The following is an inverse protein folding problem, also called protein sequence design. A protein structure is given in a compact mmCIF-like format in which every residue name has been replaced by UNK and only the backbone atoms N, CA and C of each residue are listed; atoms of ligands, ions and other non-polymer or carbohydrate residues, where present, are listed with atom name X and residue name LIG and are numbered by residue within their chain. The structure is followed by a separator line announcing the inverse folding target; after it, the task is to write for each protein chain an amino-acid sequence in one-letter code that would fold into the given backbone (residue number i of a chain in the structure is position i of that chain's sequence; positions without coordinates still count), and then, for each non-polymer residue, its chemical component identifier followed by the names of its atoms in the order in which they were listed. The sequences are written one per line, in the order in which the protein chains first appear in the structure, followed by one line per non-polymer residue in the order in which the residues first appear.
data_IF_908543582826
#
_entry.id   IF_908543582826
#
_cell.length_a   1.000
_cell.length_b   1.000
_cell.length_c   1.000
_cell.angle_alpha   90.00
_cell.angle_beta   90.00
_cell.angle_gamma   90.00
#
_symmetry.space_group_name_H-M   'P 1'
#
loop_
_entity.id
_entity.type
_entity.pdbx_description
1 polymer ?
#
# COMPACT_ATOMS: atom_id res chain seq x y z
N UNK A 1 8.70 -4.54 16.24
CA UNK A 1 8.38 -4.70 15.20
C UNK A 1 7.42 -3.77 14.20
N UNK A 2 8.10 -2.81 13.40
CA UNK A 2 7.02 -1.80 13.00
C UNK A 2 7.10 -1.91 10.91
N UNK A 3 6.45 -1.43 10.69
CA UNK A 3 6.05 -1.82 8.76
C UNK A 3 5.39 -0.29 8.22
N UNK A 4 6.36 0.69 7.63
CA UNK A 4 5.99 1.62 6.94
C UNK A 4 6.35 2.47 7.79
N UNK A 5 7.26 2.51 8.97
CA UNK A 5 8.08 3.28 9.91
C UNK A 5 6.78 3.28 10.94
N UNK A 6 5.62 2.84 10.99
CA UNK A 6 4.69 2.83 12.14
C UNK A 6 4.88 1.70 13.22
N UNK A 7 4.49 1.87 13.99
CA UNK A 7 4.47 0.16 14.98
C UNK A 7 3.74 -0.65 14.50
N UNK A 8 3.36 -1.73 14.22
CA UNK A 8 2.12 -2.25 14.80
C UNK A 8 1.63 -3.03 15.20
N UNK A 9 0.64 -2.75 15.26
CA UNK A 9 -0.94 -2.57 16.41
C UNK A 9 -0.89 -4.19 16.76
N UNK A 10 -0.59 -3.99 18.17
CA UNK A 10 -0.34 -5.56 19.05
C UNK A 10 -1.54 -6.44 18.18
N UNK A 11 -2.82 -6.03 18.27
CA UNK A 11 -3.91 -6.85 17.54
C UNK A 11 -3.82 -7.19 16.48
N UNK A 12 -3.40 -6.62 15.68
CA UNK A 12 -2.62 -7.24 14.16
C UNK A 12 -1.59 -8.60 14.43
N UNK A 13 -0.79 -7.87 15.39
CA UNK A 13 0.09 -8.80 15.61
C UNK A 13 -0.14 -10.24 16.03
N UNK A 14 -1.29 -10.76 17.18
CA UNK A 14 -2.20 -11.62 17.31
C UNK A 14 -2.32 -12.32 16.12
N UNK A 15 -3.10 -11.84 15.04
CA UNK A 15 -3.76 -12.31 14.19
C UNK A 15 -2.57 -13.03 12.86
N UNK A 16 -1.35 -12.29 12.66
CA UNK A 16 -0.41 -12.35 11.78
C UNK A 16 0.31 -13.50 12.51
N UNK A 17 0.49 -13.62 13.82
CA UNK A 17 1.30 -14.93 14.50
C UNK A 17 0.76 -15.89 14.13
N UNK A 18 -0.65 -16.29 14.04
CA UNK A 18 -1.33 -17.55 13.85
C UNK A 18 -1.57 -17.91 12.27
N UNK A 19 -1.16 -17.01 11.46
CA UNK A 19 -1.07 -17.01 9.77
C UNK A 19 -0.18 -18.55 9.22
N UNK A 20 -0.96 -19.39 8.32
CA UNK A 20 -0.35 -20.13 7.71
C UNK A 20 -0.42 -20.18 6.38
N UNK A 21 0.57 -19.73 6.08
CA UNK A 21 0.45 -19.15 4.34
C UNK A 21 0.45 -20.55 3.61
N UNK A 22 -0.09 -21.32 2.42
CA UNK A 22 -0.04 -22.47 1.90
C UNK A 22 1.18 -21.99 0.80
N UNK A 23 1.69 -23.15 0.13
CA UNK A 23 2.18 -23.38 -1.35
C UNK A 23 1.48 -23.66 -1.85
N UNK A 24 2.11 -23.12 -3.21
CA UNK A 24 1.27 -23.16 -4.98
C UNK A 24 2.30 -23.74 -5.90
N UNK A 25 2.08 -24.85 -5.88
CA UNK A 25 2.62 -25.64 -7.08
C UNK A 25 2.26 -25.57 -8.50
N UNK A 26 0.90 -25.72 -8.53
CA UNK A 26 0.27 -25.54 -9.63
C UNK A 26 0.52 -24.86 -11.07
N UNK A 27 0.92 -25.53 -12.15
CA UNK A 27 1.75 -24.30 -13.14
C UNK A 27 0.73 -22.81 -13.71
N UNK A 28 1.03 -21.73 -14.16
CA UNK A 28 0.27 -20.93 -14.88
C UNK A 28 0.73 -19.94 -16.06
N UNK A 29 0.58 -20.14 -17.10
CA UNK A 29 0.43 -19.21 -18.01
C UNK A 29 0.52 -17.91 -18.51
N UNK A 30 0.38 -17.05 -17.44
CA UNK A 30 -0.04 -15.79 -17.30
C UNK A 30 1.08 -14.84 -17.12
N UNK A 31 2.51 -15.65 -17.13
CA UNK A 31 3.68 -14.78 -17.32
C UNK A 31 3.82 -14.69 -19.36
N UNK A 32 3.44 -15.88 -19.79
CA UNK A 32 3.69 -15.81 -21.55
C UNK A 32 2.71 -14.73 -21.89
N UNK A 33 1.70 -14.45 -20.97
CA UNK A 33 0.63 -13.43 -21.73
C UNK A 33 1.09 -11.94 -21.78
N UNK A 34 1.77 -12.01 -20.12
CA UNK A 34 2.36 -10.83 -20.38
C UNK A 34 3.36 -10.74 -21.13
N UNK A 35 4.53 -11.35 -21.09
CA UNK A 35 5.48 -11.87 -22.25
C UNK A 35 5.15 -11.31 -23.72
N UNK A 36 4.06 -12.04 -23.95
CA UNK A 36 3.24 -11.79 -25.61
C UNK A 36 3.05 -10.50 -25.85
N UNK A 37 2.81 -9.69 -24.60
CA UNK A 37 1.77 -8.36 -25.39
C UNK A 37 3.05 -7.17 -24.84
N UNK A 38 4.08 -8.07 -23.82
CA UNK A 38 5.29 -6.45 -23.96
C UNK A 38 6.23 -6.95 -25.24
N UNK A 39 6.41 -7.99 -26.28
CA UNK A 39 6.73 -8.27 -26.96
C UNK A 39 6.13 -7.76 -28.28
N UNK A 40 5.12 -7.27 -28.25
CA UNK A 40 4.57 -6.15 -29.47
C UNK A 40 4.47 -5.01 -29.21
N UNK A 41 4.89 -4.36 -28.18
CA UNK A 41 5.54 -3.00 -27.27
C UNK A 41 6.58 -2.67 -28.26
N UNK A 42 7.83 -4.23 -27.99
CA UNK A 42 9.16 -4.14 -28.27
C UNK A 42 9.69 -3.63 -29.77
N UNK A 43 8.55 -4.08 -30.48
CA UNK A 43 8.94 -3.86 -31.96
C UNK A 43 7.62 -2.80 -33.06
N UNK A 44 7.12 -2.05 -31.79
CA UNK A 44 6.14 -0.96 -32.46
C UNK A 44 6.81 -0.14 -33.09
N UNK A 45 7.26 0.17 -34.47
CA UNK A 45 7.45 1.19 -35.16
C UNK A 45 7.50 2.32 -35.00
N UNK A 46 5.65 2.62 -34.52
CA UNK A 46 5.09 3.72 -34.33
C UNK A 46 4.60 4.36 -32.48
N UNK A 47 5.12 3.33 -31.80
CA UNK A 47 5.06 3.82 -30.41
C UNK A 47 6.00 3.94 -29.74
N UNK A 48 6.24 4.50 -28.38
CA UNK A 48 7.46 4.68 -27.86
C UNK A 48 7.84 3.15 -27.30
N UNK A 49 8.86 2.24 -27.74
CA UNK A 49 8.82 0.72 -27.97
C UNK A 49 9.47 1.31 -25.90
N UNK A 50 9.36 -0.21 -25.30
CA UNK A 50 9.52 -0.45 -24.00
C UNK A 50 10.60 -0.91 -23.73
N UNK A 51 11.69 -0.87 -22.94
CA UNK A 51 12.68 -1.53 -22.72
C UNK A 51 12.91 -3.05 -22.87
N UNK A 52 13.73 -3.69 -23.06
CA UNK A 52 14.21 -5.17 -22.20
C UNK A 52 14.37 -5.29 -20.85
N UNK A 53 14.61 -4.34 -20.12
CA UNK A 53 14.68 -4.20 -18.58
C UNK A 53 13.38 -4.31 -17.87
N UNK A 54 12.58 -3.19 -18.79
CA UNK A 54 11.21 -2.45 -18.44
C UNK A 54 10.02 -4.21 -18.12
N UNK A 55 10.18 -5.03 -19.60
CA UNK A 55 9.83 -6.11 -19.84
C UNK A 55 10.05 -6.78 -18.61
N UNK A 56 11.58 -7.62 -18.48
CA UNK A 56 11.89 -7.98 -17.32
C UNK A 56 11.43 -8.04 -16.06
N UNK A 57 11.57 -6.77 -15.80
CA UNK A 57 11.39 -6.08 -14.17
C UNK A 57 9.50 -6.23 -14.16
N UNK A 58 8.59 -6.44 -15.33
CA UNK A 58 7.37 -6.76 -15.29
C UNK A 58 6.84 -8.26 -15.24
N UNK A 59 8.00 -8.84 -16.07
CA UNK A 59 7.70 -10.55 -15.93
C UNK A 59 8.22 -11.16 -14.16
N UNK A 60 9.17 -10.49 -14.09
CA UNK A 60 9.41 -10.42 -12.61
C UNK A 60 8.16 -9.93 -10.98
N UNK A 61 7.97 -8.71 -11.60
CA UNK A 61 6.44 -8.82 -10.48
C UNK A 61 5.46 -9.41 -10.63
N UNK A 62 5.35 -9.90 -11.99
CA UNK A 62 3.97 -11.24 -12.42
C UNK A 62 4.48 -12.25 -12.03
N UNK A 63 5.26 -12.46 -11.71
CA UNK A 63 6.21 -13.87 -11.40
C UNK A 63 5.17 -14.03 -9.53
N UNK A 64 5.30 -15.84 -9.16
CA UNK A 64 5.25 -16.75 -9.52
C UNK A 64 4.81 -17.55 -10.69
N UNK A 65 5.20 -17.77 -11.54
CA UNK A 65 4.66 -19.07 -12.53
C UNK A 65 3.67 -19.51 -12.10
N UNK A 66 2.95 -19.65 -11.09
CA UNK A 66 2.00 -21.12 -10.42
C UNK A 66 0.45 -20.18 -10.35
N UNK A 67 -0.52 -21.14 -9.84
CA UNK A 67 -1.94 -20.21 -10.03
C UNK A 67 -2.20 -20.32 -8.18
N UNK A 68 -3.39 -19.85 -8.28
CA UNK A 68 -3.90 -19.33 -7.00
C UNK A 68 -2.76 -18.42 -6.42
N UNK A 69 -2.61 -18.26 -5.10
CA UNK A 69 -1.82 -17.11 -4.28
C UNK A 69 -2.79 -16.20 -4.51
N UNK A 70 -2.27 -14.84 -3.57
CA UNK A 70 -2.11 -14.02 -3.69
C UNK A 70 -1.37 -12.79 -4.82
N UNK A 71 -2.44 -11.82 -5.35
CA UNK A 71 -2.29 -11.09 -6.67
C UNK A 71 -2.52 -9.74 -5.91
N UNK A 72 -1.62 -8.77 -5.81
CA UNK A 72 -1.64 -7.65 -5.89
C UNK A 72 -2.35 -6.72 -7.21
N UNK A 73 -2.90 -5.98 -7.59
CA UNK A 73 -3.88 -5.43 -8.83
C UNK A 73 -3.43 -4.08 -8.61
N UNK A 74 -2.44 -3.60 -9.01
CA UNK A 74 -1.59 -1.81 -9.47
C UNK A 74 -2.14 -1.56 -10.61
N UNK A 75 -1.90 -0.05 -10.54
CA UNK A 75 -2.52 0.98 -11.71
C UNK A 75 -1.71 0.73 -13.23
N UNK A 76 -0.29 1.13 -12.89
CA UNK A 76 0.68 1.19 -13.87
C UNK A 76 2.09 1.56 -13.26
N UNK A 77 3.07 1.28 -13.84
CA UNK A 77 4.21 2.01 -13.90
C UNK A 77 4.28 3.14 -13.27
N UNK A 78 4.76 4.18 -12.53
CA UNK A 78 5.23 5.97 -12.63
C UNK A 78 6.28 5.75 -13.86
N UNK A 79 5.92 6.95 -14.26
CA UNK A 79 6.60 8.02 -15.26
C UNK A 79 8.03 7.34 -15.00
N UNK A 80 8.91 7.52 -13.93
CA UNK A 80 10.43 7.71 -13.34
C UNK A 80 10.70 6.55 -12.65
N UNK A 81 9.91 5.76 -13.20
CA UNK A 81 10.72 4.03 -12.54
C UNK A 81 11.98 3.79 -13.15
N UNK A 82 12.52 2.96 -12.67
CA UNK A 82 13.85 2.64 -13.15
C UNK A 82 13.82 0.99 -12.86
N UNK A 83 14.02 0.47 -14.20
CA UNK A 83 14.00 -0.93 -14.45
C UNK A 83 14.84 -1.39 -14.33
N UNK A 84 16.24 -0.85 -14.61
CA UNK A 84 17.33 -1.69 -14.52
C UNK A 84 17.73 -2.29 -12.76
N UNK A 85 18.02 -3.67 -12.37
CA UNK A 85 17.90 -4.66 -11.25
C UNK A 85 17.07 -5.44 -11.31
N UNK A 86 15.97 -5.26 -11.36
CA UNK A 86 15.05 -6.23 -11.66
C UNK A 86 14.58 -5.70 -10.47
N UNK A 87 13.99 -6.90 -9.06
CA UNK A 87 13.40 -6.61 -7.96
C UNK A 87 14.22 -5.66 -6.65
N UNK A 88 15.45 -5.42 -6.90
CA UNK A 88 16.28 -4.96 -6.60
C UNK A 88 16.93 -3.41 -7.36
N UNK A 89 15.84 -3.30 -8.46
CA UNK A 89 15.85 -1.59 -9.43
C UNK A 89 15.56 -0.65 -7.89
N UNK A 90 16.77 0.37 -7.40
CA UNK A 90 16.90 0.60 -6.32
C UNK A 90 15.67 1.13 -5.49
N UNK A 91 15.79 0.36 -4.49
CA UNK A 91 14.40 0.16 -3.45
C UNK A 91 14.47 1.63 -2.54
N UNK A 92 15.89 3.02 -2.67
CA UNK A 92 15.45 3.98 -2.61
C UNK A 92 14.54 4.93 -3.93
N UNK A 93 14.70 4.48 -5.12
CA UNK A 93 13.96 5.07 -6.09
C UNK A 93 12.53 4.52 -5.81
N UNK A 94 11.98 3.73 -5.65
CA UNK A 94 9.98 3.30 -5.65
C UNK A 94 9.93 2.59 -4.47
N UNK A 95 9.47 4.33 -3.55
CA UNK A 95 8.57 3.51 -2.48
C UNK A 95 7.55 3.13 -2.18
N UNK A 96 6.73 2.86 -3.42
CA UNK A 96 5.36 2.55 -3.53
C UNK A 96 5.99 0.71 -3.37
N UNK A 97 7.09 0.35 -3.92
CA UNK A 97 7.65 -1.48 -4.06
C UNK A 97 8.21 -1.60 -2.66
N UNK A 98 8.84 -0.56 -2.40
CA UNK A 98 9.75 -0.90 -0.66
C UNK A 98 8.31 -1.10 0.44
N UNK A 99 7.14 -0.29 -0.33
CA UNK A 99 5.97 -0.52 0.88
C UNK A 99 5.04 -1.79 0.72
N UNK A 100 4.88 -2.19 -0.78
CA UNK A 100 4.56 -3.57 -0.89
C UNK A 100 5.92 -4.53 -0.44
N UNK A 101 6.71 -4.32 -0.45
CA UNK A 101 8.07 -5.61 0.42
C UNK A 101 7.45 -5.42 1.89
N UNK A 102 7.61 -4.35 2.55
CA UNK A 102 7.33 -4.45 4.00
C UNK A 102 5.74 -4.72 4.78
N UNK A 103 5.08 -4.54 3.83
CA UNK A 103 3.61 -4.78 3.93
C UNK A 103 3.46 -6.47 3.86
N UNK A 104 4.08 -7.12 2.87
CA UNK A 104 4.26 -8.62 2.37
C UNK A 104 4.63 -9.08 3.83
N UNK A 105 6.31 -8.83 3.85
CA UNK A 105 7.12 -9.30 5.03
C UNK A 105 6.25 -9.61 6.45
N UNK A 106 5.60 -8.54 6.68
CA UNK A 106 5.39 -8.32 7.84
C UNK A 106 3.71 -8.57 8.10
N UNK A 107 2.55 -8.89 7.39
CA UNK A 107 1.17 -8.99 6.74
C UNK A 107 1.62 -10.82 6.76
N UNK A 108 2.33 -11.14 6.36
CA UNK A 108 2.80 -12.11 5.78
C UNK A 108 3.24 -13.31 7.54
N UNK A 109 3.86 -12.41 8.49
CA UNK A 109 5.20 -12.96 9.65
C UNK A 109 6.02 -13.41 9.24
N UNK A 110 6.78 -12.71 8.15
CA UNK A 110 7.56 -13.28 7.69
C UNK A 110 7.57 -14.15 6.85
N UNK A 111 6.47 -14.95 6.55
CA UNK A 111 6.35 -16.27 4.97
C UNK A 111 6.46 -15.69 4.04
N UNK A 112 5.77 -14.63 3.82
CA UNK A 112 6.06 -14.15 2.02
C UNK A 112 6.76 -13.26 1.63
N UNK A 113 7.37 -13.37 0.47
CA UNK A 113 7.85 -11.87 0.00
C UNK A 113 7.65 -11.51 -1.58
N UNK A 114 8.31 -10.67 -2.08
CA UNK A 114 7.78 -10.61 -3.41
C UNK A 114 8.14 -11.63 -4.53
N UNK A 115 8.76 -12.70 -4.74
CA UNK A 115 9.21 -13.97 -5.57
C UNK A 115 8.04 -14.95 -4.87
N UNK A 116 7.21 -14.63 -4.05
CA UNK A 116 5.90 -15.47 -3.59
C UNK A 116 4.33 -15.32 -3.89
N UNK A 117 4.08 -13.94 -4.15
CA UNK A 117 3.20 -13.15 -4.73
C UNK A 117 3.40 -12.64 -5.98
N UNK A 118 2.20 -12.36 -6.85
CA UNK A 118 2.23 -12.16 -8.11
C UNK A 118 1.97 -9.96 -8.02
N UNK A 119 2.45 -9.55 -8.49
CA UNK A 119 2.08 -7.86 -8.56
C UNK A 119 1.56 -7.47 -10.38
N UNK A 120 0.28 -7.52 -10.59
CA UNK A 120 -0.15 -7.18 -11.80
C UNK A 120 -0.62 -5.39 -11.80
N UNK A 121 0.46 -5.24 -12.86
CA UNK A 121 -0.44 -3.27 -13.08
C UNK A 121 -1.48 -4.04 -14.62
N UNK A 122 -2.65 -3.07 -14.00
CA UNK A 122 -3.74 -3.07 -15.22
C UNK A 122 -3.65 -2.45 -16.19
N UNK A 123 -2.35 -1.67 -16.66
CA UNK A 123 -2.01 -1.53 -17.63
C UNK A 123 -0.50 -1.13 -17.61
N UNK A 124 0.18 -2.62 -17.90
CA UNK A 124 1.22 -2.90 -18.09
C UNK A 124 1.87 -2.43 -18.73
N UNK A 125 2.88 -2.10 -19.23
CA UNK A 125 3.85 -1.43 -19.67
C UNK A 125 3.43 0.22 -20.65
N UNK A 126 2.24 0.58 -19.73
CA UNK A 126 1.61 1.96 -20.16
C UNK A 126 1.93 3.21 -19.82
N UNK A 127 2.79 3.91 -20.64
CA UNK A 127 3.41 5.36 -20.23
C UNK A 127 2.31 6.24 -19.92
N UNK A 128 2.60 6.97 -18.80
CA UNK A 128 1.87 7.97 -17.98
C UNK A 128 1.87 9.18 -18.84
N UNK A 129 0.43 9.07 -18.52
CA UNK A 129 0.20 10.66 -19.70
C UNK A 129 -0.06 10.53 -21.27
N UNK A 130 -0.25 8.91 -21.93
CA UNK A 130 -0.69 8.75 -22.92
C UNK A 130 -2.21 8.37 -23.22
N UNK A 131 -2.81 9.04 -24.07
CA UNK A 131 -3.98 9.12 -24.51
C UNK A 131 -4.60 8.02 -25.33
N UNK A 132 -3.49 6.95 -25.54
CA UNK A 132 -3.73 5.42 -26.69
C UNK A 132 -4.99 4.45 -25.92
N UNK A 133 -6.10 5.10 -26.55
CA UNK A 133 -7.15 4.36 -26.20
C UNK A 133 -7.43 2.76 -26.79
N UNK A 134 -6.89 2.88 -27.72
CA UNK A 134 -6.12 1.34 -28.39
C UNK A 134 -4.96 -0.01 -27.26
N UNK A 135 -4.06 0.97 -27.06
CA UNK A 135 -3.39 0.14 -25.85
C UNK A 135 -3.52 -0.21 -24.64
N UNK A 136 -4.94 1.35 -24.18
CA UNK A 136 -5.53 0.72 -22.88
C UNK A 136 -6.19 -0.63 -23.20
N UNK A 137 -7.09 -0.60 -24.24
CA UNK A 137 -7.84 -1.73 -24.25
C UNK A 137 -6.98 -3.06 -24.68
N UNK A 138 -5.75 -3.15 -25.14
CA UNK A 138 -4.77 -4.08 -25.05
C UNK A 138 -3.83 -4.70 -24.35
N UNK A 139 -4.18 -3.62 -23.21
CA UNK A 139 -3.24 -3.98 -21.46
C UNK A 139 -4.31 -4.43 -20.78
N UNK A 140 -5.48 -3.87 -20.40
CA UNK A 140 -6.42 -4.25 -19.85
C UNK A 140 -6.98 -5.66 -20.10
N UNK A 141 -6.91 -6.01 -21.42
CA UNK A 141 -7.50 -7.67 -21.99
C UNK A 141 -6.48 -8.38 -21.67
N UNK A 142 -5.40 -8.00 -21.78
CA UNK A 142 -3.67 -8.68 -21.45
C UNK A 142 -3.94 -8.85 -19.59
N UNK A 143 -3.87 -7.68 -18.94
CA UNK A 143 -4.54 -7.98 -17.90
C UNK A 143 -5.62 -8.95 -17.37
N UNK A 144 -6.74 -8.40 -17.96
CA UNK A 144 -8.03 -9.98 -17.64
C UNK A 144 -7.37 -11.37 -18.01
N UNK A 145 -6.63 -11.52 -18.70
CA UNK A 145 -6.30 -13.11 -19.52
C UNK A 145 -5.35 -13.16 -18.30
N UNK A 146 -4.29 -12.41 -17.58
CA UNK A 146 -3.26 -12.82 -16.61
C UNK A 146 -3.94 -13.12 -15.65
N UNK A 147 -4.97 -12.39 -15.37
CA UNK A 147 -5.58 -12.64 -13.80
C UNK A 147 -6.84 -14.06 -13.82
N UNK A 148 -7.14 -14.39 -15.19
CA UNK A 148 -7.88 -15.56 -15.95
C UNK A 148 -6.80 -17.40 -15.08
N UNK A 149 -5.91 -16.83 -16.05
CA UNK A 149 -4.99 -17.53 -16.23
C UNK A 149 -3.87 -17.96 -14.46
N UNK A 150 -3.70 -17.10 -13.83
CA UNK A 150 -3.27 -16.93 -12.29
C UNK A 150 -4.54 -17.15 -11.61
N UNK A 151 -5.53 -17.38 -11.88
CA UNK A 151 -6.62 -18.20 -11.16
C UNK A 151 -6.42 -17.41 -9.53
N UNK A 152 -6.23 -16.46 -8.95
CA UNK A 152 -5.82 -15.80 -7.51
C UNK A 152 -6.38 -16.41 -7.02
N UNK A 153 -6.21 -17.03 -5.33
CA UNK A 153 -7.52 -16.93 -4.37
C UNK A 153 -7.62 -15.50 -3.47
N UNK A 154 -7.06 -14.81 -3.50
CA UNK A 154 -6.91 -13.33 -2.82
C UNK A 154 -6.42 -12.08 -3.96
N UNK A 155 -7.40 -11.02 -4.06
CA UNK A 155 -6.81 -10.11 -5.07
C UNK A 155 -6.70 -9.06 -4.57
N UNK A 156 -5.75 -7.86 -3.66
CA UNK A 156 -5.40 -6.80 -3.22
C UNK A 156 -6.17 -5.80 -3.96
N UNK A 157 -7.15 -5.21 -4.09
CA UNK A 157 -7.60 -4.16 -4.94
C UNK A 157 -6.78 -2.66 -4.42
N UNK A 158 -5.77 -2.19 -5.36
CA UNK A 158 -5.00 -1.31 -5.32
C UNK A 158 -4.93 0.06 -6.08
N UNK A 159 -5.77 0.02 -7.29
CA UNK A 159 -6.02 0.83 -8.23
C UNK A 159 -7.71 1.27 -8.27
N UNK A 160 -7.33 2.20 -9.40
CA UNK A 160 -9.12 2.91 -9.61
C UNK A 160 -8.68 3.40 -11.23
N UNK A 161 -9.82 2.72 -12.06
CA UNK A 161 -10.07 2.93 -13.44
C UNK A 161 -11.58 3.35 -13.46
N UNK A 162 -11.52 4.16 -14.43
CA UNK A 162 -12.78 3.99 -15.83
C UNK A 162 -12.82 3.15 -16.52
N UNK A 163 -12.21 1.90 -16.84
CA UNK A 163 -12.52 0.69 -17.29
C UNK A 163 -14.13 0.20 -17.33
N UNK A 164 -14.68 -0.35 -18.95
CA UNK A 164 -15.52 -1.04 -18.82
C UNK A 164 -15.59 -2.64 -19.01
N UNK A 165 -14.39 -2.81 -19.10
CA UNK A 165 -14.51 -4.34 -19.03
C UNK A 165 -14.78 -4.73 -17.43
N UNK A 166 -15.50 -5.51 -17.87
CA UNK A 166 -15.99 -6.57 -15.85
C UNK A 166 -14.81 -6.66 -14.91
N UNK A 167 -13.86 -7.69 -15.16
CA UNK A 167 -12.72 -8.19 -14.41
C UNK A 167 -12.20 -7.56 -14.06
N UNK A 168 -11.17 -5.91 -14.89
CA UNK A 168 -10.94 -5.06 -14.29
C UNK A 168 -11.48 -4.16 -13.74
N UNK A 169 -13.28 -3.62 -14.30
CA UNK A 169 -13.86 -2.78 -13.17
C UNK A 169 -14.66 -3.53 -11.76
N UNK A 170 -14.52 -4.79 -11.74
CA UNK A 170 -14.82 -5.87 -10.75
C UNK A 170 -13.43 -5.86 -9.90
N UNK A 171 -12.14 -5.74 -10.25
CA UNK A 171 -11.05 -5.95 -9.16
C UNK A 171 -10.75 -3.98 -9.10
N UNK A 172 -11.17 -3.10 -9.15
CA UNK A 172 -10.43 -1.87 -9.05
C UNK A 172 -10.92 -1.65 -7.37
N UNK A 173 -10.29 -0.49 -6.64
CA UNK A 173 -10.47 -0.22 -5.56
C UNK A 173 -11.59 0.48 -5.33
N UNK A 174 -12.44 0.21 -4.54
CA UNK A 174 -13.72 1.39 -4.33
C UNK A 174 -13.80 2.30 -3.56
N UNK A 175 -12.29 2.53 -3.11
CA UNK A 175 -11.77 3.72 -2.45
C UNK A 175 -11.57 4.09 -1.02
N UNK A 176 -10.58 4.76 -0.35
CA UNK A 176 -10.16 4.78 0.93
C UNK A 176 -10.85 4.33 2.09
N UNK A 177 -10.91 3.27 2.82
CA UNK A 177 -11.79 2.53 4.15
C UNK A 177 -13.01 1.97 3.89
N UNK A 178 -12.77 1.67 2.30
CA UNK A 178 -14.34 1.15 1.65
C UNK A 178 -13.99 -0.38 2.08
N UNK A 179 -14.80 -0.96 2.18
CA UNK A 179 -15.08 -2.63 2.10
C UNK A 179 -16.23 -2.91 0.95
N UNK A 180 -15.84 -4.08 0.22
CA UNK A 180 -16.64 -4.79 -0.67
C UNK A 180 -17.98 -5.73 0.36
N UNK A 181 -19.28 -5.21 -0.17
CA UNK A 181 -20.29 -5.72 0.14
C UNK A 181 -20.31 -7.23 0.22
N UNK A 182 -19.70 -7.99 -1.37
CA UNK A 182 -19.79 -8.84 -1.71
C UNK A 182 -17.86 -8.84 -2.07
N UNK A 183 -17.53 -9.63 -1.58
CA UNK A 183 -16.01 -9.72 -1.55
C UNK A 183 -15.74 -11.31 -2.66
N UNK A 184 -16.46 -11.89 -2.90
CA UNK A 184 -15.91 -13.08 -3.90
C UNK A 184 -16.65 -12.14 -5.30
N UNK A 185 -15.32 -12.35 -6.14
CA UNK A 185 -15.71 -12.02 -7.60
C UNK A 185 -15.68 -13.24 -8.40
N UNK A 186 -16.55 -13.66 -9.26
CA UNK A 186 -15.82 -14.56 -10.26
C UNK A 186 -15.15 -14.29 -11.30
N UNK A 187 -14.05 -15.22 -11.54
CA UNK A 187 -13.18 -14.83 -12.51
C UNK A 187 -13.30 -15.91 -13.71
N UNK A 188 -13.57 -17.12 -13.97
CA UNK A 188 -13.65 -17.70 -14.81
C UNK A 188 -15.31 -18.50 -14.23
N UNK A 189 -15.80 -19.66 -15.34
CA UNK A 189 -17.03 -20.19 -14.94
C UNK A 189 -16.97 -21.39 -13.31
N UNK A 190 -15.95 -21.37 -13.01
CA UNK A 190 -14.83 -22.64 -12.60
C UNK A 190 -14.22 -21.90 -11.43
N UNK A 191 -13.92 -20.69 -11.27
CA UNK A 191 -12.77 -20.29 -10.39
C UNK A 191 -13.68 -18.62 -9.90
N UNK A 192 -13.23 -18.45 -8.85
CA UNK A 192 -13.55 -17.65 -7.89
C UNK A 192 -12.56 -16.99 -6.96
N UNK A 193 -12.40 -15.62 -6.46
CA UNK A 193 -11.15 -14.80 -6.34
C UNK A 193 -12.01 -13.97 -5.29
N UNK A 194 -10.70 -14.00 -3.53
CA UNK A 194 -11.40 -13.25 -2.60
C UNK A 194 -10.56 -11.70 -2.79
N UNK A 195 -12.21 -10.76 -2.79
CA UNK A 195 -11.10 -9.27 -3.48
C UNK A 195 -11.02 -8.95 -1.61
N UNK A 196 -10.03 -7.97 -1.33
CA UNK A 196 -9.59 -6.82 -0.42
C UNK A 196 -9.62 -5.56 -0.89
N UNK A 197 -10.57 -4.71 -0.75
CA UNK A 197 -10.68 -3.53 -0.84
C UNK A 197 -8.94 -2.88 0.15
N UNK A 198 -8.05 -2.22 -1.05
CA UNK A 198 -7.05 -1.47 -0.61
C UNK A 198 -7.35 -0.53 -1.52
N UNK A 199 -6.21 0.93 -1.14
CA UNK A 199 -5.79 1.93 -1.70
C UNK A 199 -4.52 2.17 -2.45
N UNK A 200 -4.38 2.63 -3.55
CA UNK A 200 -2.77 2.47 -3.60
C UNK A 200 -1.45 2.81 -3.19
N UNK A 201 -0.63 1.66 -2.26
CA UNK A 201 0.30 2.03 -1.24
C UNK A 201 1.12 3.93 -1.54
N UNK A 202 0.98 3.92 -3.49
CA UNK A 202 2.12 5.52 -3.47
C UNK A 202 0.83 6.34 -2.33
N UNK A 203 -0.42 5.93 -2.08
CA UNK A 203 -1.51 7.48 -1.73
C UNK A 203 -0.78 7.42 0.28
N UNK A 204 -0.04 6.62 0.45
CA UNK A 204 0.69 6.71 2.03
C UNK A 204 2.25 7.00 1.81
N UNK A 205 2.36 7.10 1.04
CA UNK A 205 4.04 6.97 1.37
C UNK A 205 4.34 7.72 0.28
N UNK A 206 3.87 8.65 -0.77
CA UNK A 206 4.58 9.65 -1.81
C UNK A 206 3.84 10.80 -1.45
N UNK A 207 2.21 10.65 -1.16
CA UNK A 207 1.00 11.90 -1.21
C UNK A 207 0.98 12.35 -0.02
N UNK A 208 0.47 11.37 1.00
CA UNK A 208 -0.03 11.76 2.53
C UNK A 208 0.94 11.32 3.25
N UNK A 209 2.48 10.98 3.27
CA UNK A 209 3.38 10.49 3.83
C UNK A 209 3.58 10.97 5.47
N UNK A 210 2.97 12.09 6.32
CA UNK A 210 3.23 12.25 7.38
C UNK A 210 1.60 12.14 8.17
N UNK A 211 0.84 11.28 7.25
CA UNK A 211 -0.21 10.93 7.86
C UNK A 211 -0.12 9.12 8.17
N UNK A 212 -0.14 8.73 9.69
CA UNK A 212 0.00 7.06 9.76
C UNK A 212 -1.05 6.70 9.93
N UNK A 213 -2.19 7.27 10.08
CA UNK A 213 -3.73 6.45 9.98
C UNK A 213 -3.82 5.92 8.34
N UNK A 214 -2.97 6.07 7.31
CA UNK A 214 -3.10 5.34 6.10
C UNK A 214 -2.52 4.02 5.61
N UNK A 215 -1.44 3.91 6.40
CA UNK A 215 -0.23 3.30 6.34
C UNK A 215 -0.89 2.19 7.37
N UNK A 216 -1.57 2.72 8.59
CA UNK A 216 -2.40 1.81 9.59
C UNK A 216 -3.44 0.97 8.61
N UNK A 217 -3.65 1.67 8.23
CA UNK A 217 -5.03 0.71 6.86
C UNK A 217 -4.82 0.18 5.91
N UNK A 218 -3.45 0.34 4.85
CA UNK A 218 -2.47 -0.45 4.48
C UNK A 218 -2.58 -2.11 4.99
N UNK A 219 -1.84 -1.52 6.17
CA UNK A 219 -1.07 -2.93 6.94
C UNK A 219 -2.68 -3.67 7.50
N UNK A 220 -3.67 -3.15 7.71
CA UNK A 220 -4.81 -3.64 7.95
C UNK A 220 -5.57 -4.74 6.95
N UNK A 221 -5.49 -3.80 6.05
CA UNK A 221 -5.91 -4.30 4.70
C UNK A 221 -5.18 -6.14 3.95
N UNK A 222 -3.86 -5.56 4.46
CA UNK A 222 -2.91 -6.75 3.48
C UNK A 222 -3.07 -7.85 4.86
N UNK A 223 -2.97 -7.23 6.23
CA UNK A 223 -3.10 -8.76 6.92
C UNK A 223 -4.73 -9.50 6.28
N UNK A 224 -5.69 -8.33 6.62
CA UNK A 224 -6.88 -9.15 5.86
C UNK A 224 -6.75 -10.13 5.00
N UNK A 225 -5.97 -9.77 3.79
CA UNK A 225 -5.72 -10.23 2.48
C UNK A 225 -4.56 -11.72 2.78
N UNK A 226 -3.66 -11.60 3.63
CA UNK A 226 -3.17 -13.22 4.29
C UNK A 226 -4.33 -13.67 5.19
N UNK A 227 -5.37 -12.93 6.10
CA UNK A 227 -6.10 -13.86 6.46
C UNK A 227 -6.55 -14.89 5.86
N UNK A 228 -7.44 -14.08 4.69
CA UNK A 228 -7.88 -14.93 3.87
C UNK A 228 -7.27 -16.13 3.27
N UNK A 229 -6.16 -15.74 2.70
CA UNK A 229 -5.17 -16.53 1.94
C UNK A 229 -4.92 -17.68 2.88
N UNK A 230 -4.70 -17.54 4.38
CA UNK A 230 -4.38 -18.14 5.24
C UNK A 230 -5.78 -19.43 5.63
N UNK A 231 -6.67 -18.78 4.96
CA UNK A 231 -8.05 -19.12 5.42
C UNK A 231 -8.47 -19.81 6.84
N UNK A 232 -7.74 -18.35 7.72
CA UNK A 232 -7.70 -17.60 9.03
C UNK A 232 -9.26 -17.80 8.63
N UNK A 233 -10.33 -17.07 10.02
CA UNK A 233 -10.96 -16.35 10.46
C UNK A 233 -10.78 -14.95 10.38
N UNK A 234 -11.12 -13.96 9.69
CA UNK A 234 -11.40 -12.61 9.79
C UNK A 234 -12.48 -12.33 10.40
N UNK A 235 -12.04 -11.44 11.82
CA UNK A 235 -13.50 -10.85 11.93
C UNK A 235 -13.21 -9.82 12.06
N UNK A 236 -14.04 -8.85 11.77
CA UNK A 236 -14.63 -6.83 11.72
C UNK A 236 -14.92 -6.38 13.37
N UNK A 237 -13.54 -6.12 13.71
CA UNK A 237 -13.50 -5.45 15.35
C UNK A 237 -14.21 -3.59 14.72
N UNK A 238 -14.65 -3.20 16.32
CA UNK A 238 -14.95 -1.90 16.20
C UNK A 238 -14.08 -1.20 15.87
N UNK A 239 -12.95 -2.05 16.13
CA UNK A 239 -11.68 -0.55 16.13
C UNK A 239 -11.06 -0.09 14.89
N UNK A 240 -11.09 -1.27 13.57
CA UNK A 240 -11.30 -1.70 12.39
C UNK A 240 -11.75 -0.82 11.27
N UNK A 241 -13.26 -0.59 11.97
CA UNK A 241 -14.36 0.39 11.35
C UNK A 241 -14.49 1.70 11.99
N UNK A 242 -13.68 1.83 13.21
CA UNK A 242 -12.82 3.03 13.61
C UNK A 242 -12.14 3.59 12.45
N UNK A 243 -10.97 3.14 12.04
CA UNK A 243 -9.72 3.16 11.59
C UNK A 243 -9.69 3.57 9.87
N UNK A 244 -10.72 2.54 9.40
CA UNK A 244 -11.14 2.74 8.30
C UNK A 244 -11.93 4.43 8.03
N UNK A 245 -13.18 4.74 8.82
CA UNK A 245 -14.20 5.23 9.15
C UNK A 245 -13.21 6.77 9.27
N UNK A 246 -12.30 6.98 9.88
CA UNK A 246 -11.29 7.77 10.37
C UNK A 246 -10.32 8.49 8.95
N UNK A 247 -10.03 7.05 7.98
CA UNK A 247 -9.34 7.61 6.93
C UNK A 247 -10.29 7.87 5.84
N UNK A 248 -11.63 7.86 5.98
CA UNK A 248 -12.50 8.33 5.11
C UNK A 248 -12.73 9.74 5.19
N UNK A 249 -12.81 9.76 6.67
CA UNK A 249 -12.50 11.27 7.06
C UNK A 249 -11.89 12.35 6.22
N UNK A 250 -10.82 11.57 6.79
CA UNK A 250 -9.49 12.48 6.47
C UNK A 250 -9.22 12.55 5.19
N UNK A 251 -9.23 11.85 4.24
CA UNK A 251 -9.27 11.98 2.89
C UNK A 251 -9.82 12.55 2.70
N UNK A 252 -11.50 12.94 2.56
CA UNK A 252 -12.02 13.63 2.32
C UNK A 252 -11.92 15.10 2.26
N UNK A 253 -11.56 15.20 3.86
CA UNK A 253 -10.58 16.33 4.49
C UNK A 253 -9.59 16.87 3.04
N UNK A 254 -8.35 16.22 3.16
CA UNK A 254 -7.61 16.53 2.10
C UNK A 254 -7.86 16.46 0.02
N UNK A 255 -8.68 16.09 0.10
CA UNK A 255 -9.26 16.15 -1.25
C UNK A 255 -9.56 17.57 -0.91
N UNK A 256 -10.44 17.79 -0.50
CA UNK A 256 -11.17 19.59 -0.45
C UNK A 256 -9.80 20.51 -0.11
N UNK A 257 -8.81 20.24 0.01
CA UNK A 257 -8.21 21.53 0.66
C UNK A 257 -6.68 21.17 -0.98
N UNK A 258 -6.61 20.01 -2.07
CA UNK A 258 -6.01 20.04 -3.35
C UNK A 258 -5.71 21.16 -4.35
N UNK A 259 -4.69 22.11 -4.27
CA UNK A 259 -3.98 22.71 -5.18
C UNK A 259 -2.66 23.12 -4.88
N UNK A 260 -1.86 22.32 -4.45
CA UNK A 260 -0.57 21.95 -5.12
C UNK A 260 0.11 20.98 -5.43
N UNK A 261 0.78 20.12 -6.29
CA UNK A 261 1.55 19.47 -6.52
C UNK A 261 2.32 18.89 -5.54
N UNK A 262 2.97 19.51 -4.39
CA UNK A 262 3.94 19.57 -3.83
C UNK A 262 3.24 19.44 -2.28
N UNK A 263 3.62 18.35 -1.15
CA UNK A 263 3.41 18.79 0.09
C UNK A 263 3.97 20.31 0.62
N UNK A 264 2.88 20.86 0.78
CA UNK A 264 3.45 22.41 1.90
C UNK A 264 3.66 22.07 3.29
N UNK A 265 4.47 22.21 4.08
CA UNK A 265 4.49 21.59 5.11
C UNK A 265 3.45 22.43 6.22
N UNK A 266 2.59 21.97 6.21
CA UNK A 266 1.44 22.57 6.91
C UNK A 266 1.72 22.99 8.72
N UNK A 267 2.40 23.81 9.50
CA UNK A 267 2.32 24.04 10.44
C UNK A 267 1.10 24.15 11.28
N UNK A 268 0.27 24.36 10.94
CA UNK A 268 -0.94 23.66 11.28
C UNK A 268 -1.60 22.41 11.19
N UNK A 269 -0.69 21.41 11.16
CA UNK A 269 -0.78 20.26 11.05
C UNK A 269 0.36 19.40 12.27
N UNK A 270 1.08 20.37 12.30
CA UNK A 270 2.45 20.08 13.21
C UNK A 270 1.78 20.65 14.59
N UNK A 271 0.86 21.72 14.92
CA UNK A 271 0.56 22.24 16.04
C UNK A 271 -0.56 21.29 16.13
N UNK A 272 -1.36 21.12 15.40
CA UNK A 272 -2.44 19.90 15.57
C UNK A 272 -1.97 18.77 16.13
N UNK A 273 -0.76 17.93 15.76
CA UNK A 273 -0.38 16.89 16.20
C UNK A 273 0.18 17.36 18.13
N UNK A 274 0.50 18.08 17.62
CA UNK A 274 2.00 18.65 18.91
C UNK A 274 0.45 18.52 20.14
N UNK A 275 -0.98 19.12 19.87
CA UNK A 275 -1.76 19.45 20.88
C UNK A 275 -2.16 18.23 20.93
N UNK A 276 -2.45 17.02 19.83
CA UNK A 276 -3.30 15.88 20.67
C UNK A 276 -2.10 15.25 21.35
N UNK A 277 -1.19 15.40 21.50
CA UNK A 277 0.11 14.76 21.87
C UNK A 277 -0.15 14.82 23.36
N UNK A 278 0.00 16.58 23.91
CA UNK A 278 -0.07 17.35 24.31
C UNK A 278 -1.51 17.08 25.48
N UNK A 279 -2.49 16.73 24.74
CA UNK A 279 -3.91 16.63 25.24
C UNK A 279 -4.15 14.76 25.76
N UNK A 280 -3.44 14.24 25.39
CA UNK A 280 -3.48 12.60 25.11
C UNK A 280 -2.38 12.32 26.37
N UNK A 281 -1.17 13.21 27.02
CA UNK A 281 -0.28 13.15 27.95
C UNK A 281 -1.47 14.04 29.34
N UNK A 282 -2.36 15.02 29.26
CA UNK A 282 -2.53 15.48 29.91
C UNK A 282 -3.76 14.54 30.66
N UNK A 283 -4.81 13.87 29.49
CA UNK A 283 -5.73 13.35 30.10
C UNK A 283 -5.41 11.64 30.85
N UNK A 284 -4.07 11.27 30.18
CA UNK A 284 -3.22 11.01 31.14
C UNK A 284 -2.49 11.27 32.41
N UNK A 285 -3.58 10.94 33.33
CA UNK A 285 -3.61 11.22 35.17
C UNK A 285 -2.64 10.04 35.57
N UNK A 286 -1.59 9.64 34.58
CA UNK A 286 -1.17 8.51 34.81
C UNK A 286 0.04 8.87 35.76
N UNK A 287 0.94 9.64 36.14
CA UNK A 287 2.00 9.74 37.03
C UNK A 287 1.26 10.21 38.28
N UNK A 288 0.27 10.61 38.35
CA UNK A 288 -0.75 11.05 39.69
C UNK A 288 -1.38 9.68 40.51
N UNK A 289 -1.63 9.12 39.93
CA UNK A 289 -2.40 7.86 40.41
C UNK A 289 -2.35 6.68 40.18
N UNK A 290 -2.71 5.96 41.92
CA UNK A 290 -2.74 4.86 41.55
C UNK A 290 -3.77 3.96 40.79
N UNK A 291 -4.02 3.41 39.62
CA UNK A 291 -4.23 3.19 38.93
C UNK A 291 -4.65 1.40 39.01
N UNK A 292 -5.41 0.85 39.11
CA UNK A 292 -5.27 -0.93 38.58
C UNK A 292 -4.89 -1.20 37.28
N UNK A 293 -3.72 -1.82 37.35
CA UNK A 293 -3.25 -2.50 36.39
C UNK A 293 -3.93 -2.97 34.63
N UNK A 294 -5.04 -3.57 34.98
CA UNK A 294 -5.71 -3.98 34.30
C UNK A 294 -6.65 -2.46 33.70
N UNK A 295 -6.98 -1.34 34.22
CA UNK A 295 -7.92 -0.68 33.98
C UNK A 295 -6.94 0.41 33.05
N UNK A 296 -5.60 0.22 34.00
CA UNK A 296 -4.54 1.23 33.25
C UNK A 296 -4.14 0.87 31.89
N UNK A 297 -3.83 -0.47 31.21
CA UNK A 297 -3.15 -1.42 30.21
C UNK A 297 -4.67 -0.84 29.10
N UNK A 298 -6.16 -1.10 29.14
CA UNK A 298 -7.05 -0.68 28.55
C UNK A 298 -6.92 0.83 28.62
N UNK A 299 -6.92 2.10 29.12
CA UNK A 299 -6.98 3.02 29.00
C UNK A 299 -5.75 3.70 27.98
N UNK A 300 -4.41 2.93 28.66
CA UNK A 300 -3.28 3.41 27.58
C UNK A 300 -4.08 2.47 25.87
N UNK A 301 -3.75 1.42 26.19
CA UNK A 301 -4.05 0.70 24.59
C UNK A 301 -5.40 1.37 23.78
N UNK A 302 -6.49 2.27 24.42
CA UNK A 302 -7.19 2.69 23.98
C UNK A 302 -7.30 4.20 23.66
N UNK A 303 -5.87 4.74 23.88
CA UNK A 303 -5.35 6.12 23.27
C UNK A 303 -4.80 5.91 22.74
N UNK A 304 -5.25 7.47 21.71
CA UNK A 304 -4.29 7.58 20.32
C UNK A 304 -2.92 7.71 20.40
N UNK A 305 -1.82 8.22 21.70
CA UNK A 305 -0.70 8.25 21.85
C UNK A 305 0.11 7.87 21.11
N UNK A 306 0.36 6.69 20.90
CA UNK A 306 1.09 6.05 20.16
C UNK A 306 0.71 6.61 18.25
N UNK A 307 -0.07 6.53 17.93
CA UNK A 307 -0.32 7.25 16.82
C UNK A 307 0.06 8.45 16.31
N UNK A 308 0.02 9.17 17.51
CA UNK A 308 0.02 11.07 17.35
C UNK A 308 1.45 11.31 17.18
N UNK A 309 2.08 10.45 18.26
CA UNK A 309 3.70 9.92 18.28
C UNK A 309 4.33 9.41 16.53
N UNK A 310 3.35 8.58 16.07
CA UNK A 310 3.84 8.52 14.37
C UNK A 310 3.79 9.06 13.75
N UNK A 311 2.63 10.10 13.82
CA UNK A 311 2.21 11.14 13.10
C UNK A 311 3.27 12.56 12.94
N UNK A 312 3.76 12.30 14.31
CA UNK A 312 5.11 13.67 14.76
C UNK A 312 5.86 12.93 13.91
N UNK A 313 6.72 11.55 14.27
CA UNK A 313 8.23 11.16 13.34
C UNK A 313 7.39 11.02 12.36
N UNK A 314 6.98 10.59 11.74
CA UNK A 314 6.40 11.06 10.08
C UNK A 314 6.44 12.27 9.04
N UNK A 315 5.92 13.41 10.44
CA UNK A 315 5.98 14.78 9.75
C UNK A 315 7.29 15.16 9.92
N UNK A 316 8.33 15.09 10.90
CA UNK A 316 9.38 15.18 10.67
C UNK A 316 10.47 14.68 9.57
N UNK A 317 10.49 13.61 9.53
CA UNK A 317 10.80 13.03 8.94
C UNK A 317 10.33 13.25 7.08
N UNK A 318 9.37 13.69 6.64
CA UNK A 318 9.02 14.25 5.30
C UNK A 318 9.44 15.74 5.56
N UNK A 319 9.46 16.43 6.85
CA UNK A 319 10.17 18.14 6.94
C UNK A 319 11.97 17.69 6.50
N UNK A 320 12.71 16.82 7.40
CA UNK A 320 13.76 16.55 7.54
C UNK A 320 14.41 16.78 5.51
N UNK A 321 13.41 15.78 5.15
CA UNK A 321 13.94 15.13 3.54
C UNK A 321 13.69 16.34 2.40
N UNK A 322 12.50 16.88 2.80
CA UNK A 322 12.46 18.23 1.97
C UNK A 322 13.62 19.29 2.46
N UNK A 323 14.05 19.78 3.70
CA UNK A 323 14.93 20.67 3.67
C UNK A 323 16.42 20.08 3.70
N UNK A 324 16.64 18.33 3.42
CA UNK A 324 17.85 18.25 3.16
C UNK A 324 18.54 18.36 1.20
N UNK A 325 17.38 18.95 0.82
CA UNK A 325 17.35 19.36 -0.51
C UNK A 325 17.27 21.17 -0.87
N UNK A 326 17.52 21.52 0.10
CA UNK A 326 17.20 22.90 0.38
C UNK A 326 18.49 24.20 0.43
N UNK A 327 18.43 24.96 -0.11
CA UNK A 327 20.09 26.07 0.67
C UNK A 327 19.60 26.11 2.17
N UNK A 328 18.21 26.13 2.49
CA UNK A 328 18.61 25.90 4.02
C UNK A 328 19.02 24.70 4.92
N UNK A 329 19.59 23.88 4.58
CA UNK A 329 20.34 22.80 5.14
C UNK A 329 21.29 23.47 6.73
N UNK A 330 22.11 24.34 6.53
CA UNK A 330 22.83 24.89 7.69
C UNK A 330 21.99 25.42 8.74
N UNK A 331 20.44 25.97 8.15
CA UNK A 331 19.88 26.71 9.43
C UNK A 331 18.96 25.44 10.45
N UNK A 332 18.61 24.73 9.51
CA UNK A 332 18.12 23.35 10.18
C UNK A 332 18.87 22.72 11.51
N UNK A 333 20.03 22.18 10.33
CA UNK A 333 21.10 21.81 11.22
C UNK A 333 21.27 22.93 12.41
N UNK A 334 21.39 23.91 12.63
CA UNK A 334 21.36 24.79 13.62
C UNK A 334 20.44 24.65 14.85
N UNK A 335 19.22 24.68 14.65
CA UNK A 335 17.51 24.81 14.83
C UNK A 335 17.67 22.83 15.17
N UNK A 336 17.98 21.71 14.72
CA UNK A 336 18.14 20.36 15.67
C UNK A 336 19.47 20.53 16.70
N UNK A 337 20.18 20.94 16.04
CA UNK A 337 21.17 21.20 17.19
C UNK A 337 21.17 22.17 18.81
N UNK A 338 20.44 22.96 18.34
CA UNK A 338 20.00 23.67 19.24
C UNK A 338 18.73 23.52 20.30
N UNK A 339 18.24 22.24 20.06
CA UNK A 339 17.32 21.72 20.79
C UNK A 339 17.95 20.09 21.69
N UNK A 340 19.21 20.00 21.58
CA UNK A 340 19.78 19.02 22.25
C UNK A 340 20.95 19.54 23.61
N UNK A 341 20.11 20.88 23.83
CA UNK A 341 21.04 21.78 24.87
C UNK A 341 20.37 22.54 25.56
N UNK A 342 18.66 22.26 25.82
CA UNK A 342 17.45 22.89 26.46
C UNK A 342 17.23 22.22 27.71
#
# INVERSE_FOLDING_TARGET
MDCLGIPVDHRLQKIIQRLRVPSFFDESSHLVTLENFGRTLLYAENKQPISTDELNHGLELAGPGTKGGLLIALYQPPENQTFHNGYTADTSACRTTEAIRQLLLVSSGGQMTLDDISVFDTLPYYPEGSDDAELVKDAEHAFSQMVKLKAPDVVVCSYQSDSVEPLVSGLQSIGVGKVFKEPKLRITDDCTTTRVNAFHPSYAVNYQRSYSCFRRLLLLEYVKAFSHLSKERWEEEEWMSKLRSQCVNLAKKLYTYQKPRWPIIDENRWIAILTAIQLNFSNLDYFRSKLDSDIFLKKLVGNSLSWNCADASLFLAETEEKYADGPNKARIAQLLSGAAYG
#
